data_IF_306277054069
#
_entry.id   IF_306277054069
#
_cell.length_a   1.000
_cell.length_b   1.000
_cell.length_c   1.000
_cell.angle_alpha   90.00
_cell.angle_beta   90.00
_cell.angle_gamma   90.00
#
_symmetry.space_group_name_H-M   'P 1'
#
loop_
_entity.id
_entity.type
_entity.pdbx_description
1 polymer ?
#
# COMPACT_ATOMS: atom_id res chain seq x y z
N UNK A 1 -30.43 51.17 32.97
CA UNK A 1 -29.44 50.13 32.88
C UNK A 1 -29.46 49.53 31.21
N UNK A 2 -28.67 50.13 30.44
CA UNK A 2 -29.10 49.26 29.26
C UNK A 2 -28.14 48.36 28.93
N UNK A 3 -28.70 47.29 28.29
CA UNK A 3 -28.29 45.77 28.10
C UNK A 3 -27.42 45.82 26.82
N UNK A 4 -26.29 45.36 26.68
CA UNK A 4 -25.17 45.35 25.80
C UNK A 4 -25.89 44.44 24.76
N UNK A 5 -25.88 44.14 23.40
CA UNK A 5 -25.94 42.95 22.57
C UNK A 5 -24.87 41.86 22.52
N UNK A 6 -25.39 40.54 23.15
CA UNK A 6 -24.20 39.46 23.26
C UNK A 6 -23.60 39.10 21.91
N UNK A 7 -22.37 39.29 21.45
CA UNK A 7 -21.85 38.83 20.50
C UNK A 7 -22.26 37.72 19.64
N UNK A 8 -22.99 37.73 18.78
CA UNK A 8 -23.56 36.32 17.68
C UNK A 8 -21.90 35.57 17.46
N UNK A 9 -22.10 34.02 18.13
CA UNK A 9 -21.26 33.15 17.92
C UNK A 9 -21.37 33.02 16.65
N UNK A 10 -20.45 33.28 15.61
CA UNK A 10 -20.03 33.30 14.41
C UNK A 10 -19.71 31.09 14.55
N UNK A 11 -20.76 30.73 13.80
CA UNK A 11 -20.83 29.38 13.08
C UNK A 11 -19.09 28.39 12.91
N UNK A 12 -19.35 27.57 13.59
CA UNK A 12 -17.95 26.59 13.16
C UNK A 12 -17.78 26.57 12.06
N UNK A 13 -16.01 26.75 11.18
CA UNK A 13 -15.71 26.49 10.35
C UNK A 13 -16.07 24.88 9.84
N UNK A 14 -16.22 24.62 8.64
CA UNK A 14 -16.86 23.52 7.95
C UNK A 14 -15.11 22.33 8.06
N UNK A 15 -15.68 21.13 8.70
CA UNK A 15 -14.35 20.13 9.13
C UNK A 15 -14.17 19.95 7.98
N UNK A 16 -12.56 19.84 7.72
CA UNK A 16 -11.93 19.70 7.03
C UNK A 16 -12.51 18.28 5.96
N UNK A 17 -12.97 18.11 5.01
CA UNK A 17 -13.76 16.88 4.30
C UNK A 17 -12.24 15.55 4.36
N UNK A 18 -12.65 14.52 4.67
CA UNK A 18 -11.87 13.26 5.09
C UNK A 18 -11.59 13.41 3.73
N UNK A 19 -10.22 13.30 3.47
CA UNK A 19 -9.60 12.48 1.59
C UNK A 19 -10.21 11.34 1.94
N UNK A 20 -10.60 10.58 0.83
CA UNK A 20 -11.21 9.59 0.56
C UNK A 20 -9.88 8.37 1.44
N UNK A 21 -9.75 7.90 2.44
CA UNK A 21 -9.02 6.69 2.96
C UNK A 21 -8.74 5.61 1.61
N UNK A 22 -7.35 5.93 1.09
CA UNK A 22 -7.04 4.61 -0.10
C UNK A 22 -7.81 3.95 0.61
N UNK A 23 -8.55 2.94 0.64
CA UNK A 23 -8.17 1.60 1.31
C UNK A 23 -7.74 0.00 1.05
N UNK A 24 -6.49 0.58 1.00
CA UNK A 24 -5.41 -0.24 1.26
C UNK A 24 -5.87 -2.01 0.92
N UNK A 25 -5.60 -2.34 -0.34
CA UNK A 25 -6.16 -3.74 -0.83
C UNK A 25 -5.13 -4.30 -0.85
N UNK A 26 -5.45 -5.52 -0.10
CA UNK A 26 -4.22 -6.47 0.07
C UNK A 26 -4.46 -7.33 -1.36
N UNK A 27 -3.36 -6.45 -2.33
CA UNK A 27 -4.10 -7.40 -3.82
C UNK A 27 -2.52 -8.95 -3.73
N UNK A 28 -1.84 -9.16 -2.30
CA UNK A 28 -1.41 -10.33 -2.77
C UNK A 28 -0.13 -10.43 -1.62
N UNK A 29 1.07 -11.22 -1.88
CA UNK A 29 2.14 -11.14 -0.82
C UNK A 29 3.11 -10.66 -1.22
N UNK A 30 4.04 -10.04 -0.70
CA UNK A 30 5.60 -9.65 -1.39
C UNK A 30 6.34 -10.78 -1.44
N UNK A 31 6.93 -11.46 -2.60
CA UNK A 31 7.92 -12.29 -2.82
C UNK A 31 9.39 -11.60 -2.72
N UNK A 32 10.50 -12.30 -1.94
CA UNK A 32 11.82 -11.90 -2.61
C UNK A 32 12.34 -13.10 -3.13
N UNK A 33 12.39 -13.04 -4.74
CA UNK A 33 13.22 -14.28 -5.52
C UNK A 33 14.84 -13.99 -5.96
N UNK A 34 15.41 -14.93 -5.90
CA UNK A 34 16.73 -14.71 -6.16
C UNK A 34 16.90 -15.49 -7.45
N UNK A 35 17.49 -14.61 -8.44
CA UNK A 35 17.69 -15.39 -9.51
C UNK A 35 19.51 -15.33 -10.15
N UNK A 36 19.90 -16.40 -10.23
CA UNK A 36 22.08 -16.54 -10.43
C UNK A 36 22.05 -15.65 -8.74
N UNK A 37 22.56 -14.38 -9.04
CA UNK A 37 23.49 -13.40 -8.09
C UNK A 37 22.24 -12.20 -8.28
N UNK A 38 21.25 -11.80 -8.36
CA UNK A 38 19.89 -11.09 -8.45
C UNK A 38 18.82 -11.75 -7.77
N UNK A 39 18.71 -10.40 -6.65
CA UNK A 39 17.24 -10.67 -5.50
C UNK A 39 16.24 -9.27 -6.67
N UNK A 40 15.19 -9.90 -6.46
CA UNK A 40 14.19 -9.37 -7.36
C UNK A 40 12.82 -9.41 -6.02
N UNK A 41 12.02 -8.22 -5.76
CA UNK A 41 11.09 -8.15 -5.56
C UNK A 41 9.50 -7.78 -6.22
N UNK A 42 9.00 -9.12 -6.10
CA UNK A 42 7.80 -9.51 -6.72
C UNK A 42 6.38 -8.99 -5.92
N UNK A 43 5.21 -8.93 -5.55
CA UNK A 43 3.93 -8.90 -5.55
C UNK A 43 3.48 -10.20 -6.53
N UNK A 44 2.59 -11.14 -5.73
CA UNK A 44 2.13 -12.25 -6.41
C UNK A 44 1.00 -12.41 -5.33
N UNK A 45 0.32 -13.68 -6.28
CA UNK A 45 -1.33 -13.95 -4.94
C UNK A 45 -0.20 -15.10 -4.28
N UNK A 46 0.78 -15.98 -5.41
CA UNK A 46 0.78 -17.01 -4.73
C UNK A 46 2.28 -17.16 -5.25
N UNK A 47 3.55 -17.88 -4.68
CA UNK A 47 4.76 -18.72 -4.73
C UNK A 47 4.99 -18.49 -6.45
N UNK A 48 4.40 -19.66 -7.27
CA UNK A 48 4.38 -20.24 -8.40
C UNK A 48 4.32 -18.88 -9.19
N UNK A 49 3.09 -17.59 -8.96
CA UNK A 49 3.17 -16.51 -9.70
C UNK A 49 4.05 -15.40 -9.73
N UNK A 50 4.75 -15.81 -8.79
CA UNK A 50 5.87 -14.93 -8.04
C UNK A 50 7.29 -15.16 -9.05
N UNK A 51 7.49 -16.77 -8.79
CA UNK A 51 8.00 -17.22 -9.56
C UNK A 51 8.18 -16.87 -11.03
N UNK A 52 7.22 -17.26 -11.46
CA UNK A 52 6.90 -16.89 -13.06
C UNK A 52 7.38 -15.35 -13.52
N UNK A 53 6.58 -14.52 -12.46
CA UNK A 53 6.66 -12.85 -12.73
C UNK A 53 8.73 -12.75 -12.80
N UNK A 54 9.22 -13.43 -12.11
CA UNK A 54 10.77 -13.15 -11.69
C UNK A 54 11.46 -13.60 -13.01
N UNK A 55 10.92 -14.72 -13.23
CA UNK A 55 11.51 -15.50 -14.21
C UNK A 55 11.32 -14.70 -15.60
N UNK A 56 10.09 -13.70 -15.54
CA UNK A 56 9.69 -12.90 -17.11
C UNK A 56 10.64 -11.82 -16.51
N UNK A 57 10.84 -11.06 -15.57
CA UNK A 57 11.84 -9.99 -15.30
C UNK A 57 13.27 -10.31 -15.02
N UNK A 58 14.02 -11.07 -14.85
CA UNK A 58 15.18 -12.21 -14.88
C UNK A 58 15.53 -13.13 -15.67
N UNK A 59 17.02 -12.79 -15.90
CA UNK A 59 17.78 -14.10 -17.13
C UNK A 59 17.98 -15.21 -16.42
N UNK A 60 17.31 -16.22 -15.95
CA UNK A 60 18.07 -17.01 -15.19
C UNK A 60 17.01 -18.23 -14.54
N UNK A 61 17.98 -18.84 -13.75
CA UNK A 61 16.99 -19.76 -12.99
C UNK A 61 16.74 -19.34 -11.96
N UNK A 62 15.46 -19.95 -11.07
CA UNK A 62 15.25 -18.94 -9.75
C UNK A 62 15.97 -19.90 -8.78
N UNK A 63 17.16 -19.75 -7.76
CA UNK A 63 17.39 -20.39 -6.90
C UNK A 63 16.93 -20.29 -5.47
N UNK A 64 15.88 -19.30 -5.09
CA UNK A 64 15.50 -19.44 -3.64
C UNK A 64 14.11 -18.13 -3.51
N UNK A 65 13.50 -18.59 -3.18
CA UNK A 65 12.01 -17.85 -2.71
C UNK A 65 11.69 -17.65 -1.61
N UNK A 66 11.71 -16.24 -0.51
CA UNK A 66 11.46 -15.65 0.32
C UNK A 66 10.25 -15.05 0.35
N UNK A 67 9.06 -15.62 1.66
CA UNK A 67 7.72 -14.27 1.38
C UNK A 67 8.06 -13.62 2.62
N UNK A 68 7.89 -12.51 2.01
CA UNK A 68 7.97 -11.16 2.83
C UNK A 68 7.14 -10.89 3.60
N UNK A 69 5.92 -11.17 3.11
CA UNK A 69 4.68 -10.65 4.16
C UNK A 69 3.57 -10.36 3.18
N UNK A 70 2.47 -10.00 3.53
CA UNK A 70 1.83 -9.47 2.30
C UNK A 70 1.81 -8.12 1.97
N UNK A 71 1.56 -7.93 0.77
CA UNK A 71 1.51 -6.62 0.31
C UNK A 71 0.64 -5.60 0.39
N UNK A 72 0.73 -4.38 0.70
CA UNK A 72 -0.06 -3.45 0.60
C UNK A 72 0.12 -2.73 -0.17
N UNK A 73 -0.96 -2.44 -1.31
CA UNK A 73 -1.66 -0.89 -2.43
C UNK A 73 -1.95 -0.17 -1.95
N UNK A 74 -1.61 0.65 -2.30
CA UNK A 74 -2.15 2.29 -1.54
C UNK A 74 -2.14 3.25 -2.68
#
# INVERSE_FOLDING_TARGET
AEAAPAPAEAAPPPAPAEAPASRATVAGYGYKVTIGDQEFVVVAADIAEAARRALDAGRGEVSSIEILGRAITG
#
